data_IF_432710675246
#
_entry.id   IF_432710675246
#
_cell.length_a   1.000
_cell.length_b   1.000
_cell.length_c   1.000
_cell.angle_alpha   90.00
_cell.angle_beta   90.00
_cell.angle_gamma   90.00
#
_symmetry.space_group_name_H-M   'P 1'
#
loop_
_entity.id
_entity.type
_entity.pdbx_description
1 polymer ?
#
# COMPACT_ATOMS: atom_id res chain seq x y z
N UNK A 1 13.68 13.28 -13.75
CA UNK A 1 12.72 13.60 -13.72
C UNK A 1 11.91 12.43 -15.01
N UNK A 2 12.79 12.38 -16.00
CA UNK A 2 12.56 11.53 -17.08
C UNK A 2 12.41 10.12 -16.83
N UNK A 3 13.14 9.83 -15.65
CA UNK A 3 13.20 8.14 -14.95
C UNK A 3 12.26 7.92 -14.21
N UNK A 4 11.93 8.78 -13.12
CA UNK A 4 10.60 8.99 -12.68
C UNK A 4 9.28 9.01 -13.35
N UNK A 5 9.15 9.69 -14.34
CA UNK A 5 7.68 9.06 -14.98
C UNK A 5 8.04 7.64 -16.04
N UNK A 6 9.49 7.58 -16.30
CA UNK A 6 9.31 5.84 -16.93
C UNK A 6 9.07 4.98 -16.07
N UNK A 7 9.47 5.02 -14.37
CA UNK A 7 8.87 4.15 -13.31
C UNK A 7 7.79 4.03 -13.17
N UNK A 8 6.78 5.53 -13.29
CA UNK A 8 5.53 5.08 -12.94
C UNK A 8 4.61 4.45 -14.20
N UNK A 9 5.23 4.84 -15.36
CA UNK A 9 4.53 4.35 -16.58
C UNK A 9 5.06 2.71 -16.55
N UNK A 10 5.85 2.44 -16.26
CA UNK A 10 6.31 0.67 -15.86
C UNK A 10 5.59 0.33 -14.66
N UNK A 11 5.11 0.96 -13.72
CA UNK A 11 4.12 0.18 -12.55
C UNK A 11 2.59 0.54 -13.13
N UNK A 12 2.35 1.01 -13.83
CA UNK A 12 0.87 1.04 -14.40
C UNK A 12 0.49 0.22 -15.46
N UNK A 13 1.98 -0.20 -16.63
CA UNK A 13 1.66 -1.02 -17.23
C UNK A 13 1.79 -2.78 -16.36
N UNK A 14 2.35 -2.70 -15.16
CA UNK A 14 2.34 -3.82 -14.54
C UNK A 14 1.03 -3.76 -13.61
N UNK A 15 -0.15 -2.72 -13.44
CA UNK A 15 -1.18 -3.14 -12.61
C UNK A 15 -1.91 -3.18 -14.03
N UNK A 16 -2.05 -2.86 -14.59
CA UNK A 16 -2.98 -2.57 -15.90
C UNK A 16 -2.82 -4.13 -16.66
N UNK A 17 -1.72 -4.93 -16.36
CA UNK A 17 -1.68 -6.00 -17.07
C UNK A 17 -2.05 -7.20 -15.93
N UNK A 18 -2.25 -6.99 -13.98
CA UNK A 18 -2.77 -7.87 -13.41
C UNK A 18 -4.42 -7.42 -13.57
N UNK A 19 -4.95 -6.16 -13.99
CA UNK A 19 -5.76 -6.03 -14.31
C UNK A 19 -7.26 -6.56 -15.00
N UNK A 20 -5.71 -6.23 -16.48
CA UNK A 20 -6.29 -6.96 -17.49
C UNK A 20 -6.58 -8.57 -17.06
N UNK A 21 -5.99 -9.57 -16.61
CA UNK A 21 -5.49 -10.83 -15.91
C UNK A 21 -6.87 -11.22 -15.04
N UNK A 22 -7.21 -10.32 -14.02
CA UNK A 22 -8.45 -10.24 -13.33
C UNK A 22 -9.92 -10.35 -14.23
N UNK A 23 -9.33 -9.50 -15.10
CA UNK A 23 -11.09 -9.47 -16.28
C UNK A 23 -11.23 -10.47 -16.85
N UNK A 24 -10.03 -11.02 -17.50
CA UNK A 24 -10.15 -12.14 -18.46
C UNK A 24 -10.42 -13.48 -17.29
N UNK A 25 -9.85 -13.79 -16.18
CA UNK A 25 -10.59 -14.49 -15.22
C UNK A 25 -11.68 -14.99 -14.59
N UNK A 26 -12.36 -13.22 -14.33
CA UNK A 26 -13.91 -13.05 -14.00
C UNK A 26 -14.65 -13.21 -15.34
N UNK A 27 -14.37 -12.96 -16.38
CA UNK A 27 -15.24 -13.35 -17.74
C UNK A 27 -15.79 -14.82 -18.08
N UNK A 28 -14.74 -15.82 -17.23
CA UNK A 28 -14.37 -17.24 -17.24
C UNK A 28 -15.57 -17.99 -16.46
N UNK A 29 -15.81 -17.37 -15.49
CA UNK A 29 -17.39 -17.54 -14.41
C UNK A 29 -18.29 -17.48 -14.77
N UNK A 30 -18.60 -18.67 -14.85
CA UNK A 30 -20.25 -18.70 -14.74
C UNK A 30 -20.93 -18.68 -13.77
N UNK A 31 -21.93 -18.34 -13.46
CA UNK A 31 -23.25 -18.76 -12.77
C UNK A 31 -23.08 -18.09 -11.11
N UNK A 32 -22.42 -16.91 -11.18
CA UNK A 32 -22.27 -16.28 -10.25
C UNK A 32 -23.75 -14.85 -10.34
N UNK A 33 -24.19 -14.61 -9.32
CA UNK A 33 -25.30 -14.01 -9.65
C UNK A 33 -24.57 -12.54 -9.42
N UNK A 34 -25.05 -11.10 -10.11
CA UNK A 34 -24.56 -10.05 -9.92
C UNK A 34 -25.05 -9.22 -8.74
N UNK A 35 -26.17 -9.86 -8.36
CA UNK A 35 -26.78 -9.48 -6.87
C UNK A 35 -26.48 -10.18 -5.46
N UNK A 36 -25.63 -11.36 -5.75
CA UNK A 36 -24.52 -11.59 -4.91
C UNK A 36 -23.52 -10.92 -4.41
N UNK A 37 -22.93 -10.57 -5.40
CA UNK A 37 -22.23 -10.29 -5.39
C UNK A 37 -22.28 -8.10 -4.60
N UNK A 38 -23.05 -7.76 -5.32
CA UNK A 38 -23.70 -6.39 -4.56
C UNK A 38 -24.22 -6.57 -3.17
N UNK A 39 -24.80 -8.14 -3.06
CA UNK A 39 -24.92 -8.40 -1.75
C UNK A 39 -23.84 -8.62 -0.75
N UNK A 40 -23.14 -8.70 -1.36
CA UNK A 40 -21.47 -9.18 -0.30
C UNK A 40 -20.61 -7.79 0.29
N UNK A 41 -21.11 -6.38 -0.64
CA UNK A 41 -20.81 -5.18 -0.26
C UNK A 41 -21.03 -5.13 0.92
N UNK A 42 -22.55 -5.76 1.82
CA UNK A 42 -23.25 -4.98 2.80
C UNK A 42 -22.40 -5.75 4.28
N UNK A 43 -22.40 -5.02 5.09
CA UNK A 43 -21.81 -5.65 5.85
C UNK A 43 -22.67 -6.59 6.65
N UNK A 44 -22.45 -7.90 7.19
CA UNK A 44 -22.78 -9.10 7.57
C UNK A 44 -22.21 -9.47 9.13
N UNK A 45 -22.93 -9.82 9.68
CA UNK A 45 -22.80 -10.38 11.55
C UNK A 45 -21.76 -11.03 11.51
N UNK A 46 -21.41 -11.90 10.41
CA UNK A 46 -20.12 -12.59 10.20
C UNK A 46 -19.11 -11.94 10.25
N UNK A 47 -18.91 -10.80 10.20
CA UNK A 47 -17.63 -10.44 10.39
C UNK A 47 -16.77 -9.79 11.92
N UNK A 48 -18.18 -10.11 12.55
CA UNK A 48 -17.96 -9.96 14.67
C UNK A 48 -17.36 -11.57 15.15
N UNK A 49 -17.35 -12.40 13.80
CA UNK A 49 -17.14 -14.00 14.55
C UNK A 49 -15.46 -13.80 14.64
N UNK A 50 -14.94 -14.96 15.74
CA UNK A 50 -13.20 -15.27 15.83
C UNK A 50 -12.52 -14.72 14.34
N UNK A 51 -13.04 -16.22 13.66
CA UNK A 51 -12.23 -16.14 12.12
C UNK A 51 -12.57 -15.39 10.88
N UNK A 52 -13.83 -14.62 11.15
CA UNK A 52 -14.11 -13.65 10.36
C UNK A 52 -13.23 -11.88 10.47
N UNK A 53 -12.99 -11.85 11.94
CA UNK A 53 -12.15 -10.91 12.66
C UNK A 53 -11.14 -10.72 12.26
N UNK A 54 -10.45 -12.40 12.27
CA UNK A 54 -9.03 -12.30 11.69
C UNK A 54 -8.50 -11.94 10.73
N UNK A 55 -9.48 -12.50 9.52
CA UNK A 55 -9.55 -12.15 8.21
C UNK A 55 -9.57 -10.88 7.67
N UNK A 56 -10.38 -10.19 8.17
CA UNK A 56 -10.79 -8.80 8.34
C UNK A 56 -9.78 -7.70 8.39
N UNK A 57 -8.87 -8.41 9.80
CA UNK A 57 -7.92 -7.88 10.83
C UNK A 57 -6.64 -7.78 9.41
N UNK A 58 -6.19 -9.17 8.81
CA UNK A 58 -5.68 -9.03 7.64
C UNK A 58 -5.47 -8.64 6.77
N UNK A 59 -6.90 -8.65 6.46
CA UNK A 59 -7.04 -7.46 4.95
C UNK A 59 -6.86 -6.07 5.08
N UNK A 60 -7.35 -5.73 6.52
CA UNK A 60 -7.47 -4.18 6.45
C UNK A 60 -5.37 -4.28 6.89
N UNK A 61 -4.65 -5.00 7.31
CA UNK A 61 -3.24 -4.67 7.08
C UNK A 61 -2.63 -4.64 6.26
N UNK A 62 -2.94 -5.78 5.38
CA UNK A 62 -2.79 -6.22 3.72
C UNK A 62 -3.05 -4.44 3.11
N UNK A 63 -4.07 -4.05 3.54
CA UNK A 63 -4.45 -3.02 2.30
C UNK A 63 -3.73 -1.75 2.93
N UNK A 64 -3.55 -1.54 4.13
CA UNK A 64 -3.10 -0.05 4.64
C UNK A 64 -1.38 -0.70 5.14
N UNK A 65 -0.69 -0.46 4.04
CA UNK A 65 0.60 -0.56 4.06
C UNK A 65 1.54 0.81 4.78
N UNK A 66 2.09 0.92 5.89
CA UNK A 66 3.38 1.60 6.32
C UNK A 66 3.84 2.14 5.02
N UNK A 67 4.85 1.32 4.52
CA UNK A 67 6.11 1.86 3.37
C UNK A 67 5.01 2.73 2.69
N UNK A 68 4.02 2.64 2.05
CA UNK A 68 3.09 3.25 1.19
C UNK A 68 2.62 4.74 1.33
N UNK A 69 2.72 4.84 2.84
CA UNK A 69 2.71 6.00 3.58
C UNK A 69 3.59 7.13 3.50
N UNK A 70 4.57 6.28 3.84
CA UNK A 70 5.94 7.33 3.44
C UNK A 70 6.81 7.42 1.97
N UNK A 71 6.17 6.28 1.50
CA UNK A 71 6.38 6.40 -0.33
C UNK A 71 6.17 7.63 -0.93
N UNK A 72 4.44 7.73 -0.64
CA UNK A 72 3.64 8.38 -1.12
C UNK A 72 4.28 10.40 -0.67
N UNK A 73 4.60 10.54 0.48
CA UNK A 73 4.75 11.70 1.10
C UNK A 73 5.97 11.92 0.47
N UNK A 74 6.98 10.98 0.15
CA UNK A 74 8.26 11.22 -0.52
C UNK A 74 7.95 11.76 -1.90
N UNK A 75 7.69 10.66 -3.03
CA UNK A 75 6.78 11.10 -4.41
C UNK A 75 6.51 12.54 -4.58
N UNK A 76 5.53 13.04 -3.69
CA UNK A 76 5.04 14.34 -3.91
C UNK A 76 5.84 15.36 -3.34
N UNK A 77 6.60 15.10 -2.69
CA UNK A 77 7.56 16.56 -2.76
C UNK A 77 8.59 16.79 -4.20
N UNK A 78 9.11 15.59 -5.16
CA UNK A 78 9.25 15.94 -6.32
C UNK A 78 8.36 16.73 -7.43
N UNK A 79 7.12 16.36 -7.52
CA UNK A 79 5.97 16.84 -8.09
C UNK A 79 6.07 18.45 -7.55
N UNK A 80 5.80 18.69 -6.18
CA UNK A 80 6.06 20.22 -5.98
C UNK A 80 7.04 20.97 -6.30
N UNK A 81 8.07 20.52 -6.30
CA UNK A 81 9.54 20.87 -6.84
C UNK A 81 9.26 21.38 -8.44
N UNK A 82 8.58 20.64 -9.28
CA UNK A 82 8.72 20.46 -10.37
C UNK A 82 7.07 21.57 -10.72
N UNK A 83 6.27 22.03 -9.73
CA UNK A 83 5.55 23.14 -10.24
C UNK A 83 6.10 24.27 -9.50
N UNK A 84 6.96 24.61 -8.70
CA UNK A 84 7.65 25.67 -8.29
C UNK A 84 8.50 26.09 -9.61
N UNK A 85 9.18 25.09 -10.02
CA UNK A 85 9.94 25.37 -10.61
C UNK A 85 9.66 26.06 -11.74
N UNK A 86 8.68 25.55 -12.53
CA UNK A 86 7.96 25.78 -13.53
C UNK A 86 6.90 26.78 -13.94
N UNK A 87 6.49 27.36 -12.83
CA UNK A 87 5.84 28.74 -12.41
C UNK A 87 6.74 29.77 -11.80
N UNK A 88 8.07 29.68 -12.40
CA UNK A 88 9.36 30.34 -11.42
C UNK A 88 9.36 30.99 -10.45
N UNK A 89 8.82 30.26 -9.39
CA UNK A 89 8.44 30.68 -8.00
C UNK A 89 10.06 29.84 -7.04
N UNK A 90 11.08 29.38 -8.22
CA UNK A 90 12.10 28.42 -7.39
C UNK A 90 12.73 29.75 -7.38
N UNK A 91 13.71 29.93 -6.14
CA UNK A 91 14.73 31.17 -5.92
C UNK A 91 15.88 30.83 -6.88
N UNK A 92 15.91 32.05 -7.59
CA UNK A 92 16.70 31.94 -8.66
C UNK A 92 18.12 32.33 -7.89
N UNK A 93 18.85 31.66 -8.16
CA UNK A 93 20.45 31.98 -7.17
C UNK A 93 20.51 33.37 -7.80
N UNK A 94 21.09 34.52 -6.64
CA UNK A 94 21.96 35.52 -7.08
C UNK A 94 23.16 35.05 -7.30
N UNK A 95 23.44 35.39 -8.71
CA UNK A 95 24.60 35.11 -9.79
C UNK A 95 26.34 35.29 -9.04
N UNK A 96 25.52 35.77 -7.10
CA UNK A 96 27.01 36.27 -6.65
C UNK A 96 27.27 36.20 -5.44
N UNK A 97 27.21 35.31 -4.95
CA UNK A 97 27.54 33.97 -4.02
C UNK A 97 28.56 33.20 -4.22
N UNK A 98 29.69 33.43 -3.68
CA UNK A 98 30.71 32.73 -3.24
C UNK A 98 30.82 31.19 -3.04
N UNK A 99 31.22 30.27 -2.94
CA UNK A 99 31.81 29.03 -2.70
C UNK A 99 31.82 28.28 -1.68
N UNK A 100 31.50 28.51 -0.55
CA UNK A 100 31.69 28.24 0.13
C UNK A 100 30.79 27.99 1.36
N UNK A 101 29.76 28.67 1.54
CA UNK A 101 28.44 27.96 2.87
C UNK A 101 27.34 27.24 1.79
N UNK A 102 28.09 26.07 1.17
CA UNK A 102 27.11 25.44 0.40
C UNK A 102 25.91 23.83 1.15
N UNK A 103 25.75 24.13 2.13
CA UNK A 103 25.03 22.81 3.04
C UNK A 103 23.89 23.56 3.29
N UNK A 104 22.44 23.18 2.41
CA UNK A 104 21.34 23.12 2.74
C UNK A 104 20.68 24.28 3.16
N UNK A 105 20.59 24.81 1.78
CA UNK A 105 18.92 25.66 1.52
C UNK A 105 17.88 24.84 1.62
N UNK A 106 16.99 24.18 2.66
CA UNK A 106 16.08 23.53 2.41
C UNK A 106 14.64 24.18 1.73
N UNK A 107 14.44 23.22 0.91
CA UNK A 107 13.16 23.92 -0.52
C UNK A 107 11.98 23.89 0.87
N UNK A 108 11.47 24.76 0.63
CA UNK A 108 10.17 25.27 1.16
C UNK A 108 9.33 25.65 -0.36
N UNK A 109 8.32 24.87 -0.71
CA UNK A 109 7.25 24.87 -1.37
C UNK A 109 6.59 26.31 -1.49
N UNK A 110 5.97 26.68 -2.54
CA UNK A 110 4.99 27.98 -2.52
C UNK A 110 3.60 27.04 -2.03
N UNK A 111 2.87 27.62 -1.77
CA UNK A 111 1.25 27.85 -1.49
C UNK A 111 0.47 27.45 -2.58
N UNK A 112 0.44 28.29 -3.63
CA UNK A 112 0.02 27.64 -4.81
C UNK A 112 0.43 26.22 -5.22
N UNK A 113 1.66 26.03 -5.33
CA UNK A 113 2.30 24.60 -5.35
C UNK A 113 1.48 23.07 -4.65
N UNK A 114 1.58 23.48 -3.07
CA UNK A 114 0.69 22.53 -2.32
C UNK A 114 -0.61 22.31 -2.97
N UNK A 115 -1.73 23.38 -2.44
CA UNK A 115 -2.97 23.76 -3.30
C UNK A 115 -2.91 22.88 -4.45
N UNK A 116 -2.61 23.36 -5.43
CA UNK A 116 -2.80 22.33 -7.14
C UNK A 116 -2.34 20.99 -6.45
N UNK A 117 -0.95 20.75 -6.28
CA UNK A 117 -0.45 19.40 -5.85
C UNK A 117 -1.40 18.40 -4.77
N UNK A 118 -1.73 19.03 -3.69
CA UNK A 118 -2.42 18.38 -2.90
C UNK A 118 -4.20 17.72 -3.61
N UNK A 119 -5.04 18.67 -4.34
CA UNK A 119 -6.05 18.64 -4.96
C UNK A 119 -5.78 17.37 -5.86
N UNK A 120 -4.60 17.47 -6.93
CA UNK A 120 -4.23 16.16 -7.94
C UNK A 120 -4.00 15.38 -7.34
N UNK A 121 -3.08 15.24 -6.16
CA UNK A 121 -2.37 14.04 -5.58
C UNK A 121 -3.82 13.38 -4.95
N UNK A 122 -5.32 13.97 -4.42
CA UNK A 122 -5.90 13.59 -3.36
C UNK A 122 -6.98 13.25 -4.74
N UNK A 123 -6.95 13.39 -6.25
CA UNK A 123 -8.06 12.84 -6.86
C UNK A 123 -7.45 11.82 -7.49
N UNK A 124 -5.78 11.93 -7.59
CA UNK A 124 -5.18 10.78 -8.37
C UNK A 124 -4.73 9.51 -7.53
N UNK A 125 -5.13 9.38 -6.21
CA UNK A 125 -5.31 8.14 -4.80
C UNK A 125 -6.40 7.99 -5.06
N UNK A 126 -7.27 8.93 -5.09
CA UNK A 126 -9.04 8.48 -5.12
C UNK A 126 -9.08 7.37 -5.86
N UNK A 127 -8.72 8.13 -7.40
CA UNK A 127 -9.32 7.24 -8.34
C UNK A 127 -8.36 5.58 -8.19
N UNK A 128 -7.32 6.33 -8.12
CA UNK A 128 -6.48 4.71 -7.95
C UNK A 128 -6.75 3.76 -7.37
N UNK A 129 -7.34 3.92 -5.94
CA UNK A 129 -7.64 3.09 -5.07
C UNK A 129 -9.01 2.85 -5.42
N UNK A 130 -10.07 3.74 -5.96
CA UNK A 130 -11.13 3.14 -5.81
C UNK A 130 -11.61 2.24 -6.61
N UNK A 131 -10.88 2.80 -7.48
CA UNK A 131 -10.80 1.75 -9.39
C UNK A 131 -10.09 0.47 -9.28
N UNK A 132 -8.77 1.05 -9.56
CA UNK A 132 -7.70 0.13 -9.71
C UNK A 132 -7.48 -1.10 -8.11
N UNK A 133 -7.45 -0.85 -7.10
CA UNK A 133 -7.48 -1.69 -5.82
C UNK A 133 -8.39 -1.98 -5.88
N UNK A 134 -9.66 -1.44 -5.08
CA UNK A 134 -11.09 -2.31 -5.26
C UNK A 134 -10.89 -3.16 -5.93
N UNK A 135 -11.47 -3.45 -7.60
CA UNK A 135 -11.23 -3.85 -8.55
C UNK A 135 -10.78 -5.40 -8.38
N UNK A 136 -9.57 -5.19 -8.30
CA UNK A 136 -8.33 -6.59 -7.84
C UNK A 136 -8.81 -7.12 -6.67
N UNK A 137 -9.47 -6.04 -5.43
CA UNK A 137 -9.46 -6.98 -4.20
C UNK A 137 -10.56 -7.55 -4.45
N UNK A 138 -11.48 -6.90 -4.99
CA UNK A 138 -12.59 -7.70 -5.34
C UNK A 138 -12.93 -8.54 -6.11
N UNK A 139 -11.95 -8.68 -7.37
CA UNK A 139 -11.93 -9.41 -8.47
C UNK A 139 -11.55 -10.82 -7.40
N UNK A 140 -10.22 -10.64 -7.05
CA UNK A 140 -9.56 -12.34 -5.94
C UNK A 140 -10.81 -12.63 -5.31
N UNK A 141 -11.73 -11.99 -4.64
CA UNK A 141 -12.58 -12.32 -3.17
C UNK A 141 -13.92 -12.76 -4.04
N UNK A 142 -14.55 -12.72 -5.32
CA UNK A 142 -15.33 -13.03 -5.92
C UNK A 142 -14.95 -14.21 -6.74
N UNK A 143 -13.38 -14.38 -7.10
CA UNK A 143 -13.00 -15.27 -7.59
C UNK A 143 -12.94 -16.51 -6.62
N UNK A 144 -12.24 -16.11 -5.64
CA UNK A 144 -12.17 -17.18 -4.60
C UNK A 144 -13.84 -17.79 -3.92
N UNK A 145 -14.80 -17.03 -3.37
CA UNK A 145 -15.96 -17.49 -3.10
C UNK A 145 -16.60 -18.25 -4.51
N UNK A 146 -16.69 -17.83 -5.70
CA UNK A 146 -17.15 -19.17 -7.17
C UNK A 146 -16.62 -20.34 -6.97
N UNK A 147 -15.33 -20.08 -6.59
CA UNK A 147 -14.22 -21.81 -6.83
C UNK A 147 -14.41 -22.57 -5.52
N UNK A 148 -14.24 -21.87 -4.77
CA UNK A 148 -14.38 -22.48 -3.41
C UNK A 148 -15.57 -22.90 -2.37
N UNK A 149 -16.57 -22.21 -2.78
CA UNK A 149 -17.59 -22.00 -2.16
C UNK A 149 -18.49 -23.82 -1.88
N UNK A 150 -18.14 -24.69 -2.67
CA UNK A 150 -18.77 -25.94 -3.19
C UNK A 150 -17.52 -26.99 -2.47
N UNK A 151 -16.67 -26.66 -2.00
CA UNK A 151 -15.50 -27.22 -1.54
C UNK A 151 -15.07 -27.15 -0.12
N UNK A 152 -15.36 -28.30 0.64
CA UNK A 152 -15.40 -28.38 2.11
C UNK A 152 -13.70 -28.39 2.62
N UNK A 153 -12.83 -28.54 1.45
CA UNK A 153 -11.79 -28.54 1.52
C UNK A 153 -10.80 -27.04 1.26
N UNK A 154 -11.42 -26.14 1.04
CA UNK A 154 -11.42 -24.61 0.81
C UNK A 154 -11.17 -23.84 1.99
N UNK A 155 -11.02 -24.91 3.09
CA UNK A 155 -10.83 -23.39 4.03
C UNK A 155 -9.67 -23.33 4.52
N UNK A 156 -8.81 -24.14 4.09
CA UNK A 156 -7.32 -23.76 3.54
C UNK A 156 -6.36 -23.86 2.42
N UNK A 157 -7.11 -22.99 1.59
CA UNK A 157 -6.79 -22.99 0.25
C UNK A 157 -5.49 -21.71 0.13
N UNK A 158 -4.24 -22.21 0.01
CA UNK A 158 -3.09 -21.59 -0.38
C UNK A 158 -3.30 -21.41 -1.32
N UNK A 159 -2.24 -20.58 -1.97
CA UNK A 159 -1.93 -20.05 -3.28
C UNK A 159 -2.15 -20.72 -4.12
N UNK A 160 -1.48 -22.26 -3.98
CA UNK A 160 -1.35 -23.04 -5.44
C UNK A 160 -2.72 -23.89 -5.08
N UNK A 161 -3.15 -24.00 -3.88
CA UNK A 161 -4.84 -24.19 -4.26
C UNK A 161 -5.69 -23.41 -5.07
N UNK A 162 -5.80 -22.02 -4.80
CA UNK A 162 -6.16 -21.37 -5.98
C UNK A 162 -5.50 -21.30 -7.28
N UNK A 163 -4.81 -21.36 -7.14
CA UNK A 163 -3.81 -21.90 -8.75
C UNK A 163 -5.07 -23.28 -9.75
N UNK A 164 -4.54 -24.47 -8.33
CA UNK A 164 -4.95 -25.89 -9.34
C UNK A 164 -6.56 -25.58 -9.19
N UNK A 165 -7.18 -25.11 -8.27
CA UNK A 165 -8.76 -24.92 -8.87
C UNK A 165 -9.23 -23.96 -10.07
N UNK A 166 -8.59 -23.46 -10.00
CA UNK A 166 -8.96 -22.02 -10.79
C UNK A 166 -8.36 -22.78 -12.33
N UNK A 167 -7.40 -23.49 -12.27
CA UNK A 167 -7.05 -24.55 -13.58
C UNK A 167 -7.66 -25.49 -14.03
N UNK A 168 -8.33 -26.31 -13.01
CA UNK A 168 -9.75 -27.17 -12.35
C UNK A 168 -10.79 -27.17 -13.02
N UNK A 169 -11.38 -25.71 -12.51
CA UNK A 169 -12.78 -25.23 -12.42
C UNK A 169 -13.01 -24.04 -13.55
N UNK A 170 -12.56 -23.34 -13.75
CA UNK A 170 -12.88 -22.52 -14.74
C UNK A 170 -11.46 -22.97 -16.39
N UNK A 171 -10.36 -22.72 -16.56
CA UNK A 171 -9.74 -22.87 -17.54
C UNK A 171 -8.30 -22.61 -17.32
N UNK A 172 -7.28 -24.17 -17.52
CA UNK A 172 -6.26 -24.22 -17.95
C UNK A 172 -5.45 -23.05 -17.51
N UNK A 173 -5.82 -22.39 -18.60
CA UNK A 173 -5.14 -21.11 -18.91
C UNK A 173 -6.00 -20.04 -17.60
N UNK A 174 -6.51 -20.14 -17.07
CA UNK A 174 -6.65 -19.27 -15.98
C UNK A 174 -6.00 -19.22 -14.76
N UNK A 175 -5.35 -20.65 -14.65
CA UNK A 175 -4.13 -20.56 -13.60
C UNK A 175 -3.32 -20.20 -13.89
N UNK A 176 -2.60 -19.86 -15.26
CA UNK A 176 -1.51 -19.15 -15.89
C UNK A 176 -1.17 -17.88 -15.83
N UNK A 177 -3.01 -17.54 -15.81
CA UNK A 177 -2.95 -15.85 -15.93
C UNK A 177 -2.70 -15.50 -14.23
N UNK A 178 -3.40 -16.09 -13.44
CA UNK A 178 -3.30 -16.33 -12.24
C UNK A 178 -1.86 -16.34 -11.70
N UNK A 179 -0.94 -16.87 -11.99
CA UNK A 179 0.44 -17.23 -11.79
C UNK A 179 1.10 -15.98 -12.04
N UNK A 180 0.98 -15.38 -13.36
CA UNK A 180 1.65 -14.11 -14.38
C UNK A 180 0.98 -13.24 -13.33
N UNK A 181 -0.24 -12.47 -12.99
CA UNK A 181 -0.59 -11.58 -12.34
C UNK A 181 0.15 -11.53 -11.21
N UNK A 182 0.24 -12.56 -10.27
CA UNK A 182 0.90 -12.63 -9.17
C UNK A 182 3.07 -12.26 -8.80
N UNK A 183 3.05 -12.83 -10.10
CA UNK A 183 4.73 -12.52 -10.53
C UNK A 183 4.72 -11.23 -10.73
N UNK A 184 3.75 -10.47 -12.04
CA UNK A 184 3.82 -9.15 -11.82
C UNK A 184 3.69 -7.99 -10.69
N UNK A 185 2.43 -8.78 -9.89
CA UNK A 185 2.35 -7.95 -8.74
C UNK A 185 3.70 -8.04 -8.01
N UNK A 186 4.49 -8.89 -7.41
CA UNK A 186 5.52 -9.42 -6.36
C UNK A 186 7.06 -8.69 -7.33
N UNK A 187 7.11 -8.26 -8.39
CA UNK A 187 8.12 -7.52 -9.53
C UNK A 187 8.04 -6.29 -8.81
N UNK A 188 6.72 -5.66 -8.81
CA UNK A 188 6.17 -4.20 -8.77
C UNK A 188 6.74 -3.78 -7.44
N UNK A 189 5.96 -5.05 -5.99
CA UNK A 189 6.10 -4.93 -4.90
C UNK A 189 7.84 -4.52 -4.34
N UNK A 190 8.83 -5.30 -5.04
CA UNK A 190 9.95 -5.45 -4.67
C UNK A 190 10.44 -3.83 -4.86
N UNK A 191 9.98 -3.03 -6.05
CA UNK A 191 10.55 -1.76 -6.11
C UNK A 191 10.20 -1.01 -5.37
N UNK A 192 9.44 -0.93 -4.80
CA UNK A 192 8.30 -0.20 -4.36
C UNK A 192 8.77 0.18 -2.72
N UNK A 193 9.03 -1.01 -2.21
CA UNK A 193 9.76 -1.02 -0.86
C UNK A 193 11.14 -1.03 -0.86
N UNK A 194 12.47 -1.00 -1.68
CA UNK A 194 13.64 -0.25 -2.09
C UNK A 194 13.52 1.14 -1.95
N UNK A 195 12.71 2.25 -2.87
CA UNK A 195 12.02 3.13 -2.57
C UNK A 195 12.09 4.11 -0.96
N UNK A 196 10.27 3.39 -0.53
CA UNK A 196 10.20 3.06 0.77
C UNK A 196 10.97 3.17 2.02
N UNK A 197 11.79 1.78 1.73
CA UNK A 197 13.01 1.71 2.31
C UNK A 197 14.07 2.88 2.36
N UNK A 198 14.55 3.17 1.16
CA UNK A 198 15.59 4.62 1.25
C UNK A 198 15.11 5.54 1.71
N UNK A 199 13.65 6.29 1.69
CA UNK A 199 12.80 7.33 2.24
C UNK A 199 12.99 6.86 4.26
N UNK A 200 12.61 5.96 4.37
CA UNK A 200 12.80 5.52 6.10
C UNK A 200 14.09 5.61 6.24
N UNK A 201 15.14 4.57 5.86
CA UNK A 201 16.77 5.03 6.40
C UNK A 201 17.32 5.86 6.47
N UNK A 202 16.89 6.70 5.04
CA UNK A 202 17.85 7.94 5.25
C UNK A 202 16.70 9.18 6.07
N UNK A 203 15.39 8.97 6.81
CA UNK A 203 15.15 10.12 7.55
C UNK A 203 14.99 9.76 8.68
N UNK A 204 15.33 8.37 8.98
CA UNK A 204 15.10 7.97 10.45
C UNK A 204 16.35 7.54 10.90
N UNK A 205 17.26 6.74 10.36
CA UNK A 205 18.48 6.39 10.68
C UNK A 205 19.68 7.25 10.19
N UNK A 206 19.28 7.60 9.42
CA UNK A 206 20.27 8.65 8.25
C UNK A 206 21.61 8.08 7.47
N UNK A 207 21.28 6.33 7.18
CA UNK A 207 21.99 6.24 6.47
C UNK A 207 21.57 5.72 5.24
N UNK A 208 22.96 6.35 4.82
CA UNK A 208 22.82 6.36 2.82
C UNK A 208 23.97 5.07 2.39
N UNK A 209 22.67 4.23 1.65
CA UNK A 209 23.73 3.27 1.21
C UNK A 209 23.36 3.29 -0.15
N UNK A 210 23.65 2.48 -0.98
CA UNK A 210 23.07 2.90 -3.09
C UNK A 210 21.92 1.86 -2.71
N UNK A 211 21.15 2.33 -3.83
CA UNK A 211 19.85 1.37 -4.07
C UNK A 211 20.39 -0.23 -4.32
N UNK A 212 21.04 0.01 -5.15
CA UNK A 212 21.32 -1.63 -5.60
C UNK A 212 21.78 -2.70 -4.10
N UNK A 213 22.46 -1.78 -2.98
CA UNK A 213 23.18 -2.95 -2.33
C UNK A 213 21.99 -3.36 -1.07
N UNK A 214 21.18 -1.77 -1.07
CA UNK A 214 20.26 -1.62 -0.03
C UNK A 214 18.86 -3.04 -0.86
N UNK A 215 18.77 -3.22 -1.84
CA UNK A 215 17.96 -3.71 -2.31
C UNK A 215 17.86 -5.65 -2.31
N UNK A 216 19.55 -5.69 -2.85
CA UNK A 216 20.79 -7.28 -2.30
C UNK A 216 20.32 -7.15 -0.31
N UNK A 217 20.40 -6.34 0.15
CA UNK A 217 20.61 -6.90 1.81
C UNK A 217 18.85 -7.27 2.10
N UNK A 218 18.17 -6.21 1.82
CA UNK A 218 16.77 -6.35 2.17
C UNK A 218 16.33 -7.66 1.54
N UNK A 219 16.42 -8.30 0.11
CA UNK A 219 15.92 -8.99 -0.37
C UNK A 219 16.97 -10.65 0.18
N UNK A 220 18.07 -10.52 0.41
CA UNK A 220 18.28 -11.63 0.97
C UNK A 220 18.22 -11.92 2.38
N UNK A 221 17.64 -11.00 3.42
CA UNK A 221 17.18 -10.72 4.43
C UNK A 221 15.73 -11.53 4.43
N UNK A 222 15.04 -10.97 3.51
CA UNK A 222 13.24 -11.43 3.31
C UNK A 222 13.32 -12.77 2.70
N UNK A 223 14.42 -13.10 1.58
CA UNK A 223 14.15 -14.46 1.10
C UNK A 223 14.83 -15.57 1.76
N UNK A 224 15.69 -15.39 2.56
CA UNK A 224 16.29 -16.44 3.23
C UNK A 224 15.73 -17.17 4.35
N UNK A 225 14.57 -16.65 4.73
CA UNK A 225 13.91 -17.31 5.94
C UNK A 225 12.68 -18.20 5.30
N UNK A 226 11.99 -17.60 4.21
CA UNK A 226 11.22 -18.51 3.24
C UNK A 226 11.79 -18.85 2.46
N UNK A 227 12.87 -19.27 2.09
CA UNK A 227 13.92 -20.58 1.32
C UNK A 227 13.96 -21.72 2.35
N UNK A 228 14.28 -21.33 3.44
CA UNK A 228 14.91 -21.87 4.71
C UNK A 228 13.02 -22.84 5.09
N UNK A 229 12.43 -22.27 5.11
CA UNK A 229 10.68 -22.73 5.49
C UNK A 229 10.28 -23.45 4.35
N UNK A 230 10.79 -23.17 3.30
CA UNK A 230 9.83 -23.78 1.95
C UNK A 230 10.68 -25.22 1.95
N UNK A 231 12.34 -25.26 2.19
CA UNK A 231 12.74 -26.42 2.22
C UNK A 231 12.09 -27.71 2.99
N UNK A 232 12.46 -27.03 5.01
CA UNK A 232 11.84 -27.72 5.63
C UNK A 232 10.76 -28.16 6.19
N UNK A 233 9.89 -27.41 6.10
CA UNK A 233 8.22 -27.64 5.82
C UNK A 233 7.19 -27.41 4.98
N UNK A 234 7.74 -26.84 4.02
CA UNK A 234 6.83 -27.00 2.46
C UNK A 234 5.66 -25.58 2.48
N UNK A 235 4.71 -26.37 1.49
CA UNK A 235 4.03 -25.58 1.47
C UNK A 235 3.15 -24.41 2.66
N UNK A 236 2.27 -25.31 3.62
CA UNK A 236 1.70 -24.95 4.94
C UNK A 236 2.85 -24.18 5.33
N UNK A 237 4.23 -24.36 5.49
CA UNK A 237 5.00 -23.44 6.75
C UNK A 237 5.04 -22.26 5.92
N UNK A 238 5.27 -22.01 4.21
CA UNK A 238 5.02 -21.22 3.34
C UNK A 238 3.77 -19.94 4.17
N UNK A 239 2.73 -20.57 3.19
CA UNK A 239 1.47 -19.86 3.94
C UNK A 239 1.29 -19.20 5.49
N UNK A 240 1.55 -19.97 6.11
CA UNK A 240 1.59 -19.69 7.86
C UNK A 240 2.93 -18.57 7.62
N UNK A 241 3.62 -18.68 6.86
CA UNK A 241 4.83 -17.57 7.45
C UNK A 241 4.25 -15.81 6.58
N UNK A 242 3.57 -16.71 5.63
CA UNK A 242 3.16 -15.29 4.78
C UNK A 242 1.78 -14.53 5.58
N UNK A 243 1.23 -14.99 6.28
CA UNK A 243 0.42 -15.04 7.53
C UNK A 243 0.92 -14.30 8.61
N UNK A 244 1.80 -15.02 8.97
CA UNK A 244 2.32 -14.29 10.26
C UNK A 244 3.18 -12.66 9.84
N UNK A 245 4.03 -12.61 8.68
CA UNK A 245 4.27 -11.35 8.06
C UNK A 245 3.57 -10.45 8.26
N UNK A 246 2.12 -10.80 7.71
CA UNK A 246 0.59 -9.63 7.73
C UNK A 246 0.14 -9.61 8.75
N UNK A 247 0.07 -10.12 9.88
CA UNK A 247 0.06 -10.20 11.42
C UNK A 247 1.30 -8.63 11.54
N UNK A 248 2.58 -9.16 11.69
CA UNK A 248 3.46 -8.46 11.77
C UNK A 248 3.79 -6.59 11.34
N UNK A 249 3.11 -7.01 10.30
CA UNK A 249 3.00 -5.36 8.96
C UNK A 249 1.52 -4.87 10.00
N UNK A 250 0.37 -5.63 10.55
CA UNK A 250 -0.87 -4.33 11.01
C UNK A 250 -0.16 -4.39 11.89
N UNK A 251 0.58 -4.79 13.18
CA UNK A 251 0.70 -4.15 14.26
C UNK A 251 1.80 -3.11 14.32
N UNK A 252 2.32 -3.18 13.46
CA UNK A 252 3.24 -1.50 12.96
C UNK A 252 2.90 -0.24 12.26
N UNK A 253 1.43 -0.82 12.28
CA UNK A 253 0.28 -0.10 11.31
C UNK A 253 0.20 1.44 12.11
N UNK A 254 -0.30 1.11 13.52
CA UNK A 254 -1.09 2.34 14.44
C UNK A 254 0.62 2.92 14.80
N UNK A 255 1.51 2.14 14.91
CA UNK A 255 2.46 3.10 15.40
C UNK A 255 3.25 4.09 14.41
N UNK A 256 2.71 4.23 12.92
CA UNK A 256 3.48 4.74 11.98
C UNK A 256 2.22 5.39 12.16
N UNK A 257 0.84 5.01 11.77
CA UNK A 257 -0.35 6.47 11.52
C UNK A 257 -0.74 7.65 12.42
N UNK A 258 -0.30 6.75 14.00
CA UNK A 258 -0.51 8.16 14.96
C UNK A 258 0.19 9.23 14.96
N UNK A 259 1.37 9.38 14.84
CA UNK A 259 2.29 10.80 14.23
C UNK A 259 2.23 11.44 12.92
N UNK A 260 1.60 10.19 12.26
CA UNK A 260 0.84 11.23 10.61
C UNK A 260 -0.34 11.95 11.06
N UNK A 261 -1.00 11.37 12.18
CA UNK A 261 -2.35 11.92 12.16
C UNK A 261 -2.06 13.01 13.42
N UNK A 262 -1.21 13.07 13.99
CA UNK A 262 -0.91 13.90 15.29
C UNK A 262 0.10 15.26 14.40
N UNK A 263 0.68 15.15 13.68
CA UNK A 263 1.37 16.27 12.83
C UNK A 263 0.19 16.88 11.71
N UNK A 264 -0.26 15.69 11.18
CA UNK A 264 -1.39 16.11 10.49
C UNK A 264 -2.63 17.68 11.02
N UNK A 265 -2.91 17.08 12.67
CA UNK A 265 -4.21 17.66 13.48
C UNK A 265 -3.44 19.64 13.66
N UNK A 266 -2.02 19.54 13.74
CA UNK A 266 -1.35 20.29 14.98
C UNK A 266 -0.98 21.32 13.65
N UNK A 267 -1.77 22.71 13.87
CA UNK A 267 -1.12 24.13 13.63
C UNK A 267 0.25 24.64 13.32
N UNK A 268 1.08 23.49 14.31
CA UNK A 268 2.80 24.15 14.67
C UNK A 268 3.21 23.47 13.55
N UNK A 269 2.65 22.36 12.59
CA UNK A 269 3.67 21.64 12.12
C UNK A 269 3.08 21.73 10.65
N UNK A 270 1.46 22.02 10.01
CA UNK A 270 0.58 22.52 9.24
C UNK A 270 0.63 23.81 8.86
N UNK A 271 1.71 25.05 8.90
CA UNK A 271 1.52 26.07 8.46
C UNK A 271 2.44 26.42 7.34
N UNK A 272 1.73 27.16 6.56
CA UNK A 272 2.80 27.92 5.54
C UNK A 272 2.53 29.24 5.20
N UNK A 273 4.25 29.87 4.82
CA UNK A 273 4.34 30.83 5.23
C UNK A 273 4.42 31.29 3.88
N UNK A 274 3.40 32.10 3.76
CA UNK A 274 3.45 33.41 2.41
C UNK A 274 4.15 34.07 2.06
N UNK A 275 4.27 34.42 0.45
CA UNK A 275 5.32 35.70 0.00
C UNK A 275 4.90 36.93 0.81
N UNK A 276 3.97 37.16 1.00
CA UNK A 276 3.46 38.24 1.53
C UNK A 276 4.18 38.63 3.21
N UNK A 277 4.42 37.64 3.80
CA UNK A 277 4.61 37.86 4.74
C UNK A 277 3.79 37.02 6.25
N UNK A 278 3.02 36.54 5.34
CA UNK A 278 1.35 36.25 6.20
C UNK A 278 1.94 34.61 6.19
N UNK A 279 1.28 34.12 6.95
CA UNK A 279 0.73 32.34 7.52
C UNK A 279 -0.17 31.95 7.08
N UNK A 280 -0.60 30.89 6.13
CA UNK A 280 -1.23 30.51 6.07
C UNK A 280 -1.51 28.78 7.00
N UNK A 281 -2.46 28.78 7.62
CA UNK A 281 -3.02 27.49 8.63
C UNK A 281 -3.40 26.29 7.66
N UNK A 282 -2.80 25.00 7.25
CA UNK A 282 -3.05 24.11 6.23
C UNK A 282 -3.72 23.11 6.90
N UNK A 283 -3.80 23.11 8.38
CA UNK A 283 -4.30 22.13 9.50
C UNK A 283 -5.74 21.17 8.38
N UNK A 284 -5.94 19.66 8.67
CA UNK A 284 -6.81 19.25 8.41
C UNK A 284 -8.06 19.54 9.18
N UNK A 285 -9.41 19.70 8.00
CA UNK A 285 -10.55 19.82 8.70
C UNK A 285 -10.77 19.23 10.18
N UNK A 286 -11.77 19.79 10.93
CA UNK A 286 -12.22 19.31 12.22
C UNK A 286 -12.99 17.74 11.98
N UNK A 287 -13.67 17.69 10.31
CA UNK A 287 -14.31 16.49 10.36
C UNK A 287 -12.97 14.79 9.61
N UNK A 288 -12.71 15.84 9.00
CA UNK A 288 -11.63 14.79 8.60
C UNK A 288 -10.70 14.18 9.90
N UNK A 289 -10.57 15.22 10.59
CA UNK A 289 -9.20 15.42 11.72
C UNK A 289 -10.42 14.13 12.85
N UNK A 290 -11.81 14.01 12.81
CA UNK A 290 -12.45 13.21 13.64
C UNK A 290 -12.45 11.56 12.67
N UNK A 291 -13.26 11.92 11.77
CA UNK A 291 -12.67 10.45 11.08
C UNK A 291 -11.17 9.35 10.84
N UNK A 292 -10.17 10.38 10.69
CA UNK A 292 -9.17 9.76 10.98
C UNK A 292 -8.75 9.26 12.22
N UNK A 293 -8.71 9.74 13.48
CA UNK A 293 -8.73 9.35 14.38
C UNK A 293 -9.59 8.23 15.18
N UNK A 294 -10.91 8.37 14.37
CA UNK A 294 -12.08 6.83 14.27
C UNK A 294 -11.61 6.07 13.70
N UNK A 295 -11.30 6.05 12.55
CA UNK A 295 -10.47 5.31 11.96
C UNK A 295 -9.43 4.33 12.37
N UNK A 296 -8.35 5.53 13.12
CA UNK A 296 -7.32 4.95 13.82
C UNK A 296 -7.63 4.22 15.09
N UNK A 297 -8.31 4.41 16.27
CA UNK A 297 -9.10 3.58 17.38
C UNK A 297 -9.39 2.57 16.67
N UNK A 298 -10.01 2.30 15.74
CA UNK A 298 -10.76 0.84 15.06
C UNK A 298 -9.65 0.11 14.63
N UNK A 299 -8.91 0.69 13.71
CA UNK A 299 -7.39 -0.13 13.47
C UNK A 299 -6.46 -0.53 14.77
N UNK A 300 -6.66 0.13 16.19
CA UNK A 300 -5.96 0.08 17.22
C UNK A 300 -6.47 -1.59 18.33
N UNK A 301 -8.39 -1.10 17.51
CA UNK A 301 -8.88 -1.62 18.69
C UNK A 301 -8.32 -3.63 17.89
N UNK A 302 -8.95 -3.55 16.37
CA UNK A 302 -9.14 -4.51 16.16
C UNK A 302 -7.64 -5.41 15.72
N UNK A 303 -6.30 -4.57 15.77
CA UNK A 303 -5.09 -5.21 15.87
C UNK A 303 -4.51 -5.80 17.26
N UNK A 304 -5.18 -5.04 18.67
CA UNK A 304 -5.44 -5.48 19.50
C UNK A 304 -6.04 -7.01 20.09
N UNK A 305 -7.44 -7.34 19.46
CA UNK A 305 -7.94 -8.01 19.47
C UNK A 305 -7.18 -9.00 18.18
N UNK A 306 -7.10 -8.93 16.94
CA UNK A 306 -5.58 -9.80 16.78
C UNK A 306 -4.52 -10.46 17.10
N UNK A 307 -4.44 -9.64 18.15
CA UNK A 307 -2.90 -9.99 18.93
C UNK A 307 -3.29 -10.79 20.03
N UNK A 308 -4.41 -10.58 20.93
CA UNK A 308 -4.91 -11.40 21.99
C UNK A 308 -5.74 -12.75 20.86
N UNK A 309 -6.38 -12.84 19.66
CA UNK A 309 -6.84 -13.87 19.20
C UNK A 309 -5.55 -14.86 19.01
N UNK A 310 -4.62 -14.10 18.53
CA UNK A 310 -2.95 -15.27 17.99
C UNK A 310 -2.52 -15.54 19.48
N UNK A 311 -2.61 -15.04 20.19
CA UNK A 311 -2.30 -15.05 21.77
C UNK A 311 -2.73 -16.49 22.09
N UNK A 312 -4.06 -16.42 22.44
CA UNK A 312 -4.99 -17.70 22.66
C UNK A 312 -4.68 -18.94 22.24
N UNK A 313 -4.32 -18.82 21.02
CA UNK A 313 -4.51 -19.98 19.84
C UNK A 313 -5.55 -20.25 19.31
N UNK A 314 -6.63 -19.32 19.00
CA UNK A 314 -7.55 -18.87 18.56
C UNK A 314 -8.17 -18.24 16.85
N UNK A 315 -6.14 -18.29 16.49
CA UNK A 315 -6.38 -17.52 14.66
C UNK A 315 -5.93 -18.99 14.03
#
# INVERSE_FOLDING_TARGET
MRRLRCFEFFVMALVLGVVICFCIQLSYIEGVSVKEVFRGYIPSSSIVQAQGLYLSCGILGATVMPHSLYLGSGIVQARLREFDVKSGHFPTRPSNSSSSSLNSIKYQPSLSAIRNCLSYSTVELGIALFTFALFVNSAILITAGASLSNNSSAQDADLFGIHDLLSSTIAPVAGTIFALALLLSGTSAGIVATIAGQMVSEGALNWKVAPWLRRLLTRSISITPSIIIAAAVGRDGLSAALNGTQIALSVILPFVSAPLIYFTCRNKYMTVSTDDGGSVKMRNHWITTIFAVLIWLIIVVMNVSLLVLVGLGKA
#
